data_IF_575696274859
#
_entry.id   IF_575696274859
#
_cell.length_a   1.000
_cell.length_b   1.000
_cell.length_c   1.000
_cell.angle_alpha   90.00
_cell.angle_beta   90.00
_cell.angle_gamma   90.00
#
_symmetry.space_group_name_H-M   'P 1'
#
loop_
_entity.id
_entity.type
_entity.pdbx_description
1 polymer ?
#
# COMPACT_ATOMS: atom_id res chain seq x y z
N UNK A 1 12.68 4.46 1.25
CA UNK A 1 12.13 3.40 1.55
C UNK A 1 11.75 2.85 -0.03
N UNK A 2 12.27 2.48 -1.01
CA UNK A 2 11.85 1.78 -2.09
C UNK A 2 13.21 0.71 -2.00
N UNK A 3 14.10 1.21 -1.31
CA UNK A 3 15.01 -0.01 -1.11
C UNK A 3 14.72 -1.35 -0.65
N UNK A 4 14.11 -1.58 0.65
CA UNK A 4 13.83 -2.75 1.41
C UNK A 4 13.02 -4.07 0.74
N UNK A 5 11.99 -3.64 0.13
CA UNK A 5 11.16 -4.34 -1.16
C UNK A 5 12.08 -5.29 -1.91
N UNK A 6 13.23 -4.52 -2.52
CA UNK A 6 13.99 -4.34 -3.85
C UNK A 6 15.47 -5.55 -3.02
N UNK A 7 15.75 -5.13 -1.63
CA UNK A 7 16.73 -6.07 -1.20
C UNK A 7 16.20 -7.29 -0.95
N UNK A 8 14.95 -7.20 -0.65
CA UNK A 8 14.48 -8.85 0.21
C UNK A 8 14.21 -9.43 -1.23
N UNK A 9 13.80 -9.19 -1.87
CA UNK A 9 13.47 -9.73 -3.52
C UNK A 9 14.85 -10.15 -4.24
N UNK A 10 15.88 -9.66 -3.74
CA UNK A 10 16.87 -9.91 -4.33
C UNK A 10 17.66 -10.78 -3.97
N UNK A 11 17.64 -10.68 -2.38
CA UNK A 11 17.90 -11.96 -2.07
C UNK A 11 17.12 -13.37 -1.74
N UNK A 12 15.83 -13.22 -2.42
CA UNK A 12 15.34 -14.74 -2.86
C UNK A 12 15.34 -14.61 -3.58
N UNK A 13 15.64 -13.69 -5.66
CA UNK A 13 16.25 -13.58 -6.72
C UNK A 13 17.46 -14.36 -6.80
N UNK A 14 17.80 -14.29 -5.93
CA UNK A 14 20.00 -14.77 -6.14
C UNK A 14 19.99 -15.81 -5.48
N UNK A 15 19.12 -16.88 -5.32
CA UNK A 15 18.73 -18.37 -5.16
C UNK A 15 18.15 -18.93 -6.66
N UNK A 16 18.44 -17.84 -7.89
CA UNK A 16 18.01 -18.59 -9.52
C UNK A 16 18.98 -17.76 -10.17
N UNK A 17 18.79 -18.73 -11.33
CA UNK A 17 19.59 -17.87 -12.89
C UNK A 17 18.43 -17.37 -13.29
N UNK A 18 18.28 -15.83 -13.69
CA UNK A 18 17.52 -15.35 -14.60
C UNK A 18 17.75 -14.09 -14.95
N UNK A 19 17.04 -13.90 -15.95
CA UNK A 19 17.37 -12.38 -17.16
C UNK A 19 15.76 -11.73 -16.79
N UNK A 20 16.09 -10.70 -16.89
CA UNK A 20 15.12 -9.71 -16.54
C UNK A 20 14.81 -9.06 -18.13
N UNK A 21 13.58 -9.23 -18.38
CA UNK A 21 13.10 -9.11 -19.43
C UNK A 21 11.85 -7.93 -19.32
N UNK A 22 11.69 -7.33 -20.45
CA UNK A 22 10.50 -5.96 -20.90
C UNK A 22 9.52 -7.10 -21.16
N UNK A 23 8.29 -6.54 -20.75
CA UNK A 23 7.18 -7.43 -21.88
C UNK A 23 5.73 -6.21 -21.46
N UNK A 24 5.41 -6.14 -22.45
CA UNK A 24 4.28 -4.69 -23.13
C UNK A 24 2.79 -5.76 -22.16
N UNK A 25 2.46 -4.34 -21.75
CA UNK A 25 1.01 -5.11 -20.92
C UNK A 25 0.75 -5.49 -21.58
N UNK A 26 -0.02 -5.24 -22.61
CA UNK A 26 -1.38 -6.13 -23.69
C UNK A 26 -0.68 -7.44 -23.94
N UNK A 27 0.09 -7.76 -23.60
CA UNK A 27 0.58 -9.22 -23.76
C UNK A 27 0.62 -10.13 -22.05
N UNK A 28 0.62 -9.29 -20.97
CA UNK A 28 0.73 -9.62 -19.48
C UNK A 28 -0.64 -10.01 -18.73
N UNK A 29 -2.02 -10.03 -20.21
CA UNK A 29 -3.30 -10.30 -19.57
C UNK A 29 -3.42 -11.84 -18.86
N UNK A 30 -2.55 -12.82 -18.52
CA UNK A 30 -2.69 -14.11 -18.10
C UNK A 30 -2.49 -13.78 -16.51
N UNK A 31 -1.25 -12.88 -16.81
CA UNK A 31 -0.78 -12.32 -14.88
C UNK A 31 -1.99 -11.73 -14.47
N UNK A 32 -2.18 -10.20 -15.45
CA UNK A 32 -3.10 -9.59 -14.98
C UNK A 32 -4.65 -10.40 -14.16
N UNK A 33 -5.26 -11.00 -15.18
CA UNK A 33 -6.20 -11.41 -14.99
C UNK A 33 -6.31 -12.86 -13.61
N UNK A 34 -5.26 -13.69 -13.46
CA UNK A 34 -4.82 -14.50 -12.33
C UNK A 34 -4.38 -14.02 -11.62
N UNK A 35 -3.79 -12.66 -11.16
CA UNK A 35 -3.32 -12.11 -9.79
C UNK A 35 -4.68 -10.91 -8.98
N UNK A 36 -5.67 -11.26 -9.96
CA UNK A 36 -7.44 -10.44 -9.65
C UNK A 36 -8.43 -11.22 -9.37
N UNK A 37 -8.25 -12.48 -9.81
CA UNK A 37 -9.55 -13.61 -9.87
C UNK A 37 -9.45 -13.74 -8.30
N UNK A 38 -10.89 -13.54 -7.88
CA UNK A 38 -10.89 -14.14 -6.49
C UNK A 38 -11.10 -15.31 -6.28
N UNK A 39 -10.18 -15.61 -5.30
CA UNK A 39 -10.22 -17.33 -4.19
C UNK A 39 -11.26 -17.38 -3.91
N UNK A 40 -11.83 -19.06 -4.21
CA UNK A 40 -12.78 -19.20 -3.38
C UNK A 40 -13.28 -19.16 -2.10
N UNK A 41 -11.99 -19.43 -1.53
CA UNK A 41 -11.53 -19.58 -0.28
C UNK A 41 -11.50 -17.99 0.29
N UNK A 42 -12.10 -17.48 1.74
CA UNK A 42 -11.21 -16.30 2.58
C UNK A 42 -10.16 -16.37 2.81
N UNK A 43 -8.98 -15.58 2.44
CA UNK A 43 -7.74 -15.93 2.94
C UNK A 43 -8.18 -15.39 4.72
N UNK A 44 -7.99 -15.95 5.31
CA UNK A 44 -8.34 -15.29 6.80
C UNK A 44 -7.36 -14.09 7.67
N UNK A 45 -6.24 -14.93 6.85
CA UNK A 45 -4.67 -13.84 7.62
C UNK A 45 -3.69 -13.98 6.39
N UNK A 46 -3.90 -12.46 5.68
CA UNK A 46 -2.71 -12.03 5.13
C UNK A 46 -1.49 -11.76 5.48
N UNK A 47 -0.12 -12.96 5.20
CA UNK A 47 0.73 -12.95 6.03
C UNK A 47 1.22 -11.20 6.20
N UNK A 48 1.79 -10.61 7.62
CA UNK A 48 2.25 -9.46 7.43
C UNK A 48 3.29 -9.47 6.35
N UNK A 49 3.76 -8.45 5.32
CA UNK A 49 5.37 -8.53 4.52
C UNK A 49 6.09 -7.89 5.80
N UNK A 50 7.14 -8.41 5.52
CA UNK A 50 8.42 -8.86 6.53
C UNK A 50 9.19 -7.15 6.54
N UNK A 51 8.63 -6.00 5.47
CA UNK A 51 9.02 -5.02 5.61
C UNK A 51 8.18 -4.08 6.40
N UNK A 52 7.38 -4.44 6.79
CA UNK A 52 6.51 -3.81 7.85
C UNK A 52 7.45 -3.68 9.05
N UNK A 53 8.08 -4.94 9.53
CA UNK A 53 9.13 -4.47 10.89
C UNK A 53 9.76 -3.54 10.75
N UNK A 54 10.81 -3.57 9.46
CA UNK A 54 12.06 -2.63 9.08
C UNK A 54 11.35 -1.31 9.61
N UNK A 55 9.90 -0.76 8.36
CA UNK A 55 9.34 0.16 8.56
C UNK A 55 9.03 0.66 10.09
N UNK A 56 8.51 -0.11 10.48
CA UNK A 56 7.98 0.14 12.06
C UNK A 56 9.25 0.30 13.18
N UNK A 57 10.57 -0.26 13.18
CA UNK A 57 11.81 -0.13 13.83
C UNK A 57 12.00 1.55 13.44
N UNK A 58 12.01 2.10 12.16
CA UNK A 58 12.61 3.46 11.44
C UNK A 58 11.23 4.31 11.89
N UNK A 59 9.89 3.95 12.06
CA UNK A 59 8.54 5.01 12.82
C UNK A 59 9.08 5.19 14.27
N UNK A 60 9.69 4.58 14.86
CA UNK A 60 10.00 5.08 16.04
C UNK A 60 11.15 6.14 15.91
N UNK A 61 12.19 5.97 14.84
CA UNK A 61 13.18 6.99 15.02
C UNK A 61 12.97 8.36 14.15
N UNK A 62 11.54 8.63 13.87
CA UNK A 62 10.80 9.84 13.38
C UNK A 62 10.49 10.87 14.11
N UNK A 63 10.51 11.39 13.96
CA UNK A 63 10.17 13.13 14.57
C UNK A 63 8.45 13.26 14.76
N UNK A 64 8.03 12.19 13.67
CA UNK A 64 6.46 12.29 13.68
C UNK A 64 5.99 11.40 14.48
N UNK A 65 5.17 11.54 15.48
CA UNK A 65 4.25 10.86 16.27
C UNK A 65 2.58 10.50 15.50
N UNK A 66 2.26 9.49 15.81
CA UNK A 66 1.13 9.21 15.39
C UNK A 66 -0.37 10.11 15.77
N UNK A 67 -0.29 10.61 17.15
CA UNK A 67 -0.91 11.40 17.53
C UNK A 67 -0.08 13.02 17.18
N UNK A 68 0.44 13.48 15.93
CA UNK A 68 0.85 14.63 15.70
C UNK A 68 0.36 14.40 14.84
N UNK A 69 -0.12 13.31 13.46
CA UNK A 69 -0.46 13.11 12.26
C UNK A 69 -2.07 12.87 12.59
N UNK A 70 -2.75 12.52 13.58
CA UNK A 70 -3.79 12.67 14.12
C UNK A 70 -4.62 14.12 14.49
N UNK A 71 -3.35 14.71 14.73
CA UNK A 71 -4.29 16.19 15.11
C UNK A 71 -4.17 16.99 13.97
N UNK A 72 -2.95 17.13 13.08
CA UNK A 72 -2.71 17.56 11.53
C UNK A 72 -3.68 17.46 10.83
N UNK A 73 -3.89 16.05 10.61
CA UNK A 73 -4.78 15.62 9.55
C UNK A 73 -6.73 16.11 9.98
N UNK A 74 -6.51 15.95 11.44
CA UNK A 74 -7.97 16.45 11.73
C UNK A 74 -8.40 18.45 11.73
N UNK A 75 -7.01 19.22 11.26
CA UNK A 75 -7.32 20.74 11.00
C UNK A 75 -7.10 20.91 9.81
N UNK A 76 -6.33 19.67 8.79
CA UNK A 76 -6.64 20.22 7.28
C UNK A 76 -7.94 19.91 6.79
N UNK A 77 -8.13 20.94 6.06
CA UNK A 77 -9.37 21.34 5.70
C UNK A 77 -9.72 19.94 4.76
N UNK A 78 -8.88 19.43 3.69
CA UNK A 78 -8.99 18.46 2.95
C UNK A 78 -9.43 16.99 3.68
N UNK A 79 -8.45 16.38 4.53
CA UNK A 79 -7.90 15.64 5.09
C UNK A 79 -9.41 15.31 6.18
N UNK A 80 -9.74 16.50 6.98
CA UNK A 80 -10.93 16.34 7.73
C UNK A 80 -12.40 15.85 7.01
N UNK A 81 -12.29 16.48 6.04
CA UNK A 81 -13.43 16.43 5.30
C UNK A 81 -13.32 14.74 4.96
N UNK A 82 -12.70 14.36 4.37
CA UNK A 82 -12.38 12.58 3.76
C UNK A 82 -12.51 12.11 5.02
N UNK A 83 -12.13 12.08 6.08
CA UNK A 83 -12.12 11.74 7.40
C UNK A 83 -13.41 10.73 7.99
N UNK A 84 -14.57 12.18 7.60
CA UNK A 84 -15.51 12.36 7.77
C UNK A 84 -16.48 11.14 6.72
N UNK A 85 -16.07 11.58 5.74
CA UNK A 85 -16.62 10.73 4.72
C UNK A 85 -16.14 9.08 4.54
N UNK A 86 -15.24 8.45 5.10
CA UNK A 86 -14.90 7.07 5.58
C UNK A 86 -15.62 6.78 6.65
N UNK A 87 -15.73 7.66 7.61
CA UNK A 87 -16.56 7.18 8.82
C UNK A 87 -18.59 6.99 8.58
N UNK A 88 -18.65 7.96 7.94
CA UNK A 88 -20.06 8.16 7.18
C UNK A 88 -20.97 8.09 6.47
N UNK A 89 -19.98 7.52 5.46
CA UNK A 89 -20.27 7.11 3.85
C UNK A 89 -20.24 8.58 2.60
N UNK A 90 -19.41 8.36 1.34
CA UNK A 90 -18.93 9.04 0.60
C UNK A 90 -20.33 10.00 0.04
N UNK A 91 -20.35 11.51 -0.26
CA UNK A 91 -21.37 11.68 -1.03
C UNK A 91 -21.62 11.56 -2.17
N UNK A 92 -22.69 11.16 -2.31
CA UNK A 92 -23.53 10.93 -4.26
C UNK A 92 -22.99 12.19 -5.16
N UNK A 93 -22.24 13.35 -4.98
CA UNK A 93 -21.56 14.41 -5.62
C UNK A 93 -20.32 14.75 -5.10
N UNK A 94 -19.79 15.18 -6.27
CA UNK A 94 -18.20 15.95 -5.58
C UNK A 94 -18.67 16.90 -4.76
N UNK A 95 -18.04 17.38 -3.83
CA UNK A 95 -18.10 18.92 -3.18
C UNK A 95 -17.79 19.70 -4.29
N UNK A 96 -17.71 20.95 -4.15
CA UNK A 96 -17.48 22.12 -4.75
C UNK A 96 -16.30 22.21 -3.97
N UNK A 97 -15.77 22.43 -4.43
CA UNK A 97 -14.18 23.55 -4.18
C UNK A 97 -14.72 24.49 -3.30
N UNK A 98 -14.58 25.36 -2.55
CA UNK A 98 -14.78 26.39 -1.67
C UNK A 98 -13.41 26.66 -1.32
#
# INVERSE_FOLDING_TARGET
MAASRIQRWALTLAAYEYTIVYKEGSLNGNADGLSRLPLKTNIEKTPTPGDTILLMEHLATTPVDAKQIQKWTRKDTILSMVLRYILNGWPSKCPVKT
#
